data_IF_323725708131
#
_entry.id   IF_323725708131
#
_cell.length_a   1.000
_cell.length_b   1.000
_cell.length_c   1.000
_cell.angle_alpha   90.00
_cell.angle_beta   90.00
_cell.angle_gamma   90.00
#
_symmetry.space_group_name_H-M   'P 1'
#
loop_
_entity.id
_entity.type
_entity.pdbx_description
1 polymer ?
#
# COMPACT_ATOMS: atom_id res chain seq x y z
N UNK A 1 -6.91 -6.49 -8.12
CA UNK A 1 -6.63 -7.37 -7.60
C UNK A 1 -4.87 -6.77 -7.35
N UNK A 2 -5.35 -5.59 -7.00
CA UNK A 2 -3.32 -5.10 -6.83
C UNK A 2 -3.18 -5.01 -5.32
N UNK A 3 -2.15 -5.50 -4.94
CA UNK A 3 -1.75 -5.65 -3.42
C UNK A 3 -1.51 -4.46 -3.02
N UNK A 4 -2.52 -3.88 -3.09
CA UNK A 4 -2.18 -2.72 -1.35
C UNK A 4 -2.45 -3.51 0.04
N UNK A 5 -2.36 -5.35 -0.05
CA UNK A 5 -2.79 -6.16 1.23
C UNK A 5 -2.18 -7.39 0.97
N UNK A 6 -0.75 -7.08 1.40
CA UNK A 6 -0.86 -8.56 2.08
C UNK A 6 -0.21 -8.41 3.45
N UNK A 7 -1.74 -7.89 4.03
CA UNK A 7 -2.28 -7.18 5.29
C UNK A 7 -3.76 -7.63 5.80
N UNK A 8 -3.94 -8.93 5.98
CA UNK A 8 -5.91 -9.14 5.70
C UNK A 8 -6.68 -9.47 4.59
N UNK A 9 -6.69 -10.21 3.89
CA UNK A 9 -7.72 -10.73 3.50
C UNK A 9 -8.86 -10.99 4.58
N UNK A 10 -9.52 -10.45 5.01
CA UNK A 10 -10.53 -11.24 5.74
C UNK A 10 -11.02 -11.12 7.04
N UNK A 11 -10.12 -10.33 8.24
CA UNK A 11 -10.39 -10.51 9.53
C UNK A 11 -10.89 -9.34 10.09
N UNK A 12 -11.93 -9.11 10.24
CA UNK A 12 -12.76 -7.79 11.04
C UNK A 12 -11.57 -7.53 12.24
N UNK A 13 -10.91 -6.27 11.78
CA UNK A 13 -10.92 -5.53 13.55
C UNK A 13 -12.15 -4.82 13.18
N UNK A 14 -13.57 -5.40 12.55
CA UNK A 14 -14.55 -4.70 13.63
C UNK A 14 -14.67 -4.51 15.13
N UNK A 15 -14.52 -3.48 15.37
CA UNK A 15 -14.39 -3.22 16.88
C UNK A 15 -15.84 -3.50 17.32
N UNK A 16 -15.94 -4.73 18.06
CA UNK A 16 -18.18 -5.33 18.27
C UNK A 16 -18.23 -3.77 18.57
N UNK A 17 -19.36 -3.82 17.54
CA UNK A 17 -20.07 -2.34 18.18
C UNK A 17 -20.72 -2.57 19.63
N UNK A 18 -20.44 -1.96 20.36
CA UNK A 18 -20.99 -2.18 22.11
C UNK A 18 -22.74 -2.23 21.52
N UNK A 19 -23.44 -2.94 22.19
CA UNK A 19 -24.61 -3.16 22.25
C UNK A 19 -25.50 -1.61 23.19
N UNK A 20 -26.29 -0.96 22.47
CA UNK A 20 -27.36 0.14 23.43
C UNK A 20 -28.00 -0.87 24.26
N UNK A 21 -28.07 -1.14 25.54
CA UNK A 21 -28.57 -1.68 26.62
C UNK A 21 -30.28 -1.33 26.65
N UNK A 22 -30.99 -0.07 25.91
CA UNK A 22 -31.90 0.74 25.72
C UNK A 22 -33.16 0.15 24.79
N UNK A 23 -32.14 -0.13 23.88
CA UNK A 23 -32.97 -0.33 22.23
C UNK A 23 -32.92 -1.80 21.38
N UNK A 24 -31.70 -2.27 21.93
CA UNK A 24 -31.64 -3.50 21.34
C UNK A 24 -31.51 -3.57 19.72
N UNK A 25 -30.83 -2.58 18.95
CA UNK A 25 -30.15 -2.18 18.12
C UNK A 25 -28.78 -2.32 17.94
N UNK A 26 -28.38 -2.93 17.04
CA UNK A 26 -26.94 -2.56 16.65
C UNK A 26 -27.03 -1.34 16.43
N UNK A 27 -25.92 -0.08 16.93
CA UNK A 27 -26.08 1.08 16.50
C UNK A 27 -25.31 1.35 15.25
N UNK A 28 -25.89 1.58 14.48
CA UNK A 28 -25.42 1.27 12.74
C UNK A 28 -24.53 2.64 13.35
N UNK A 29 -23.51 1.84 13.15
CA UNK A 29 -21.63 2.60 12.80
C UNK A 29 -21.58 3.03 11.38
N UNK A 30 -21.55 4.35 11.45
CA UNK A 30 -21.54 5.59 10.39
C UNK A 30 -20.60 4.41 9.67
N UNK A 31 -21.18 4.23 8.47
CA UNK A 31 -20.10 3.68 7.36
C UNK A 31 -18.97 4.11 6.98
N UNK A 32 -18.19 2.82 7.56
CA UNK A 32 -16.61 3.30 8.14
C UNK A 32 -15.84 3.43 6.95
N UNK A 33 -15.82 4.40 6.14
CA UNK A 33 -15.27 4.55 5.27
C UNK A 33 -14.02 4.72 5.80
N UNK A 34 -12.88 4.35 6.16
CA UNK A 34 -11.83 5.02 7.31
C UNK A 34 -10.76 4.30 4.95
N UNK A 35 -11.10 4.57 4.50
CA UNK A 35 -10.81 4.49 2.59
C UNK A 35 -11.00 5.69 2.38
N UNK A 36 -11.92 6.42 2.74
CA UNK A 36 -12.59 7.47 2.32
C UNK A 36 -12.07 8.73 3.08
N UNK A 37 -11.98 8.58 4.04
CA UNK A 37 -11.69 9.92 5.08
C UNK A 37 -9.91 9.50 5.37
N UNK A 38 -9.50 11.00 4.48
CA UNK A 38 -7.93 11.14 5.25
C UNK A 38 -7.94 11.11 6.52
N UNK A 39 -8.83 11.76 7.47
CA UNK A 39 -8.27 12.69 8.88
C UNK A 39 -8.20 11.08 9.61
N UNK A 40 -9.12 9.77 9.32
CA UNK A 40 -9.25 8.55 10.11
C UNK A 40 -7.37 7.70 9.62
N UNK A 41 -7.34 7.73 8.48
CA UNK A 41 -6.23 7.01 7.87
C UNK A 41 -4.84 8.08 8.29
N UNK A 42 -4.87 9.28 8.39
CA UNK A 42 -3.72 10.32 9.08
C UNK A 42 -3.93 9.12 10.94
N UNK A 43 -4.65 9.85 11.67
CA UNK A 43 -4.77 9.25 13.26
C UNK A 43 -4.42 7.86 13.37
N UNK A 44 -4.69 6.39 12.57
CA UNK A 44 -4.48 5.53 12.90
C UNK A 44 -2.91 5.10 11.76
N UNK A 45 -2.52 5.82 11.22
CA UNK A 45 -1.12 5.77 10.39
C UNK A 45 -1.27 4.64 9.23
N UNK A 46 -3.25 4.61 8.58
CA UNK A 46 -3.30 3.69 7.80
C UNK A 46 -2.95 3.92 6.35
N UNK A 47 -2.09 3.06 6.07
CA UNK A 47 -1.22 3.56 4.82
C UNK A 47 -0.80 4.71 4.69
N UNK A 48 -0.73 5.60 5.95
CA UNK A 48 0.40 6.90 5.66
C UNK A 48 0.82 7.17 6.48
N UNK A 49 2.36 7.64 6.83
CA UNK A 49 3.18 8.08 5.65
C UNK A 49 3.65 6.80 4.80
N UNK A 50 3.89 6.89 3.22
CA UNK A 50 4.27 5.74 2.69
C UNK A 50 5.87 6.39 2.18
N UNK A 51 6.71 5.07 2.30
CA UNK A 51 7.74 5.63 2.22
C UNK A 51 8.25 4.70 1.10
N UNK A 52 9.10 5.23 0.06
CA UNK A 52 9.48 4.62 -0.97
C UNK A 52 10.64 3.38 -1.38
N UNK A 53 9.91 2.31 -1.44
CA UNK A 53 10.60 1.08 -1.22
C UNK A 53 11.50 0.86 -2.03
N UNK A 54 11.79 1.56 -3.19
CA UNK A 54 13.36 1.35 -3.98
C UNK A 54 14.60 1.88 -3.36
N UNK A 55 14.10 2.93 -2.63
CA UNK A 55 15.25 3.32 -1.19
C UNK A 55 15.72 2.55 -0.17
N UNK A 56 14.76 1.77 0.29
CA UNK A 56 15.04 0.85 1.33
C UNK A 56 15.28 -0.36 1.47
N UNK A 57 14.91 -0.95 0.44
CA UNK A 57 15.42 -2.11 -0.22
C UNK A 57 17.12 -2.55 -0.63
N UNK A 58 17.65 -1.54 -0.84
CA UNK A 58 19.09 -1.72 -1.21
C UNK A 58 19.83 -1.61 0.34
N UNK A 59 19.41 -0.71 1.32
CA UNK A 59 19.76 -0.97 2.43
C UNK A 59 19.72 -2.92 3.31
N UNK A 60 18.71 -2.79 2.85
CA UNK A 60 18.52 -4.47 3.47
C UNK A 60 19.16 -5.16 3.10
N UNK A 61 18.95 -5.26 1.50
CA UNK A 61 19.84 -6.30 0.45
C UNK A 61 21.10 -6.52 0.76
N UNK A 62 21.41 -5.25 1.59
CA UNK A 62 23.32 -4.79 1.85
C UNK A 62 23.59 -5.95 3.43
N UNK A 63 22.70 -6.46 4.23
CA UNK A 63 22.90 -7.01 4.96
C UNK A 63 22.00 -8.62 5.46
N UNK A 64 21.62 -8.90 4.15
CA UNK A 64 20.88 -10.16 3.91
C UNK A 64 22.03 -10.18 2.38
N UNK A 65 21.74 -12.10 2.94
CA UNK A 65 22.87 -12.81 1.46
C UNK A 65 21.42 -14.02 0.48
N UNK A 66 20.59 -14.35 1.17
CA UNK A 66 19.36 -15.03 0.60
C UNK A 66 18.02 -14.66 0.63
N UNK A 67 17.94 -13.40 0.68
CA UNK A 67 16.52 -13.01 1.16
C UNK A 67 16.45 -12.23 -0.32
N UNK A 68 15.18 -12.82 -0.80
CA UNK A 68 14.43 -11.90 -2.13
C UNK A 68 13.41 -10.77 -1.87
N UNK A 69 13.77 -10.11 -2.29
CA UNK A 69 12.63 -8.64 -2.20
C UNK A 69 11.88 -8.52 -3.05
N UNK A 70 10.41 -8.65 -2.69
CA UNK A 70 10.01 -8.13 -3.41
C UNK A 70 9.31 -6.44 -3.48
N UNK A 71 9.46 -5.98 -4.40
CA UNK A 71 8.61 -4.02 -4.68
C UNK A 71 7.55 -4.11 -5.56
N UNK A 72 6.72 -3.22 -4.73
CA UNK A 72 5.49 -2.96 -5.30
C UNK A 72 5.74 -1.54 -6.32
N UNK A 73 5.20 -1.87 -7.48
CA UNK A 73 5.25 -0.34 -8.20
C UNK A 73 3.94 -0.34 -9.43
N UNK A 74 3.71 0.69 -9.46
CA UNK A 74 2.28 0.77 -10.76
C UNK A 74 2.98 1.44 -11.50
N UNK A 75 2.29 0.72 -12.55
CA UNK A 75 2.76 1.32 -14.32
C UNK A 75 1.85 2.09 -14.99
N UNK A 76 0.88 2.56 -13.82
CA UNK A 76 -0.28 3.52 -14.43
C UNK A 76 0.27 5.10 -15.00
N UNK A 77 1.27 5.59 -13.78
CA UNK A 77 1.63 6.95 -13.95
C UNK A 77 3.18 6.94 -14.16
N UNK A 78 3.84 5.76 -14.52
CA UNK A 78 5.60 5.47 -14.56
C UNK A 78 6.01 5.90 -15.54
N UNK A 79 7.02 6.25 -16.49
CA UNK A 79 7.17 6.51 -17.57
C UNK A 79 7.93 5.12 -17.74
N UNK A 80 7.99 3.94 -18.75
CA UNK A 80 8.70 2.49 -18.94
C UNK A 80 10.06 2.53 -18.72
N UNK A 81 10.87 3.58 -19.47
CA UNK A 81 12.22 3.73 -19.72
C UNK A 81 12.40 3.77 -17.66
N UNK A 82 12.15 4.75 -17.04
CA UNK A 82 12.26 5.30 -15.71
C UNK A 82 12.31 4.01 -15.05
N UNK A 83 11.44 3.25 -15.03
CA UNK A 83 11.20 2.52 -13.98
C UNK A 83 11.90 0.65 -14.34
N UNK A 84 11.72 -0.04 -15.61
CA UNK A 84 13.02 -0.78 -16.04
C UNK A 84 14.36 -0.36 -15.92
N UNK A 85 15.00 1.18 -15.67
CA UNK A 85 16.09 1.30 -14.84
C UNK A 85 15.98 1.57 -13.80
N UNK A 86 15.39 1.54 -12.82
CA UNK A 86 14.81 1.52 -11.32
C UNK A 86 15.25 -0.13 -10.99
N UNK A 87 14.38 -0.65 -11.53
CA UNK A 87 14.61 -2.35 -11.51
C UNK A 87 15.45 -2.93 -11.32
N UNK A 88 16.72 -2.73 -12.73
CA UNK A 88 17.78 -2.73 -13.10
C UNK A 88 18.44 -2.58 -11.77
N UNK A 89 18.96 -1.28 -11.62
CA UNK A 89 19.64 -0.63 -10.75
C UNK A 89 19.55 -1.69 -9.77
N UNK A 90 18.08 -2.41 -8.78
CA UNK A 90 17.52 -2.57 -7.69
C UNK A 90 18.17 -4.10 -8.00
N UNK A 91 17.69 -4.58 -9.18
CA UNK A 91 18.51 -6.53 -9.25
C UNK A 91 19.81 -6.19 -9.17
N UNK A 92 20.80 -5.45 -10.00
CA UNK A 92 22.70 -5.03 -9.36
C UNK A 92 22.92 -5.27 -8.09
N UNK A 93 22.09 -4.29 -7.24
CA UNK A 93 22.56 -3.94 -6.33
C UNK A 93 21.93 -5.27 -4.95
N UNK A 94 21.28 -5.97 -5.26
CA UNK A 94 20.52 -7.24 -4.71
C UNK A 94 21.01 -8.18 -4.95
N UNK A 95 21.60 -8.37 -6.44
CA UNK A 95 22.51 -9.66 -6.80
C UNK A 95 21.49 -10.50 -7.42
N UNK A 96 20.59 -10.09 -7.94
CA UNK A 96 19.32 -10.99 -8.72
C UNK A 96 17.94 -11.00 -7.66
N UNK A 97 18.02 -10.48 -6.93
CA UNK A 97 17.15 -11.34 -5.49
C UNK A 97 16.19 -9.66 -5.17
N UNK A 98 15.92 -9.30 -6.95
CA UNK A 98 14.74 -8.12 -6.21
C UNK A 98 12.96 -9.17 -7.37
N UNK A 99 11.97 -9.22 -6.85
CA UNK A 99 10.55 -9.43 -7.59
C UNK A 99 10.02 -7.99 -7.76
N UNK A 100 9.58 -7.89 -8.54
CA UNK A 100 8.76 -7.21 -8.86
C UNK A 100 6.71 -7.45 -9.12
N UNK A 101 5.97 -6.29 -7.60
CA UNK A 101 4.96 -6.82 -7.57
C UNK A 101 3.97 -6.17 -8.64
N UNK A 102 3.80 -5.54 -9.61
CA UNK A 102 3.39 -5.59 -10.90
C UNK A 102 1.93 -4.92 -10.33
N UNK A 103 1.56 -3.69 -10.04
CA UNK A 103 0.11 -3.01 -9.68
C UNK A 103 0.14 -2.40 -10.98
N UNK A 104 -1.79 -2.12 -11.02
CA UNK A 104 -2.32 -1.01 -11.69
C UNK A 104 -2.72 -0.18 -10.50
N UNK A 105 -2.58 1.53 -10.61
CA UNK A 105 -2.87 2.30 -9.74
C UNK A 105 -4.43 2.26 -9.92
N UNK A 106 -5.40 2.49 -8.13
CA UNK A 106 -7.06 2.60 -8.40
C UNK A 106 -7.23 4.22 -7.50
N UNK A 107 -6.22 4.75 -7.10
CA UNK A 107 -6.16 5.82 -6.22
C UNK A 107 -6.62 7.09 -6.84
N UNK A 108 -7.73 7.77 -6.54
CA UNK A 108 -8.06 8.93 -7.02
C UNK A 108 -7.47 10.04 -6.31
N UNK A 109 -7.06 10.17 -5.22
CA UNK A 109 -6.01 10.44 -4.85
C UNK A 109 -4.66 10.92 -5.21
N UNK A 110 -4.56 9.66 -5.94
CA UNK A 110 -3.22 9.59 -6.96
C UNK A 110 -3.12 9.72 -7.99
N UNK A 111 -4.13 9.61 -8.44
CA UNK A 111 -4.14 10.09 -9.92
C UNK A 111 -4.49 11.77 -9.90
N UNK A 112 -5.15 12.65 -9.19
CA UNK A 112 -5.12 13.68 -8.51
C UNK A 112 -3.56 14.39 -8.49
N UNK A 113 -3.19 14.08 -7.80
CA UNK A 113 -1.44 14.34 -7.50
C UNK A 113 -0.25 14.24 -8.75
N UNK A 114 -0.96 13.37 -9.53
CA UNK A 114 -0.15 13.28 -10.79
C UNK A 114 -0.62 13.47 -11.77
N UNK A 115 -1.91 14.64 -12.00
CA UNK A 115 -2.55 15.25 -12.70
C UNK A 115 -3.43 14.26 -13.92
N UNK A 116 -3.43 13.25 -13.48
CA UNK A 116 -4.45 12.25 -14.56
C UNK A 116 -5.98 12.11 -13.98
N UNK A 117 -6.21 12.77 -12.85
CA UNK A 117 -7.45 12.73 -12.02
C UNK A 117 -8.46 14.04 -12.40
N UNK A 118 -9.69 13.30 -13.48
CA UNK A 118 -10.81 14.02 -14.17
C UNK A 118 -11.17 14.87 -12.76
#
# INVERSE_FOLDING_TARGET
MAMASLGLLGAGCAGKPNLDPARNRYKALPRVTAWSNANAALVDAAQIPSLDPFLVVPAMANVTNNFGFGVTESVTYQHPYALARRFTTLDHLTSGRVGWNLVTSYSDSEARNLGTGI
#
